data_IF_109013693468
#
_entry.id   IF_109013693468
#
_cell.length_a   1.000
_cell.length_b   1.000
_cell.length_c   1.000
_cell.angle_alpha   90.00
_cell.angle_beta   90.00
_cell.angle_gamma   90.00
#
_symmetry.space_group_name_H-M   'P 1'
#
loop_
_entity.id
_entity.type
_entity.pdbx_description
1 polymer ?
#
# COMPACT_ATOMS: atom_id res chain seq x y z
N UNK A 1 5.24 -16.04 15.98
CA UNK A 1 6.95 -16.49 16.98
C UNK A 1 8.00 -16.48 16.17
N UNK A 2 8.14 -17.77 15.33
CA UNK A 2 8.87 -18.69 14.49
C UNK A 2 9.41 -17.34 13.72
N UNK A 3 8.78 -16.30 12.74
CA UNK A 3 8.92 -15.38 12.20
C UNK A 3 9.89 -14.24 12.56
N UNK A 4 9.46 -13.97 13.90
CA UNK A 4 10.11 -12.83 15.06
C UNK A 4 11.53 -13.54 15.72
N UNK A 5 11.36 -14.89 15.85
CA UNK A 5 12.48 -15.50 15.93
C UNK A 5 13.83 -15.59 15.21
N UNK A 6 13.28 -15.81 13.93
CA UNK A 6 14.18 -15.46 12.38
C UNK A 6 14.96 -14.11 12.92
N UNK A 7 14.27 -13.10 12.74
CA UNK A 7 14.09 -11.62 12.49
C UNK A 7 15.31 -11.10 13.80
N UNK A 8 14.65 -11.90 15.10
CA UNK A 8 15.50 -11.40 15.95
C UNK A 8 17.30 -12.37 16.33
N UNK A 9 16.95 -13.89 15.38
CA UNK A 9 18.49 -14.22 15.16
C UNK A 9 19.33 -13.56 14.04
N UNK A 10 18.61 -13.19 13.00
CA UNK A 10 19.34 -12.41 12.46
C UNK A 10 20.25 -11.19 12.25
N UNK A 11 19.46 -10.38 13.45
CA UNK A 11 20.30 -8.91 14.19
C UNK A 11 20.63 -9.54 15.27
N UNK A 12 20.61 -10.66 16.11
CA UNK A 12 21.86 -10.23 17.12
C UNK A 12 22.26 -11.10 16.90
N UNK A 13 23.00 -12.22 15.71
CA UNK A 13 23.93 -13.25 15.79
C UNK A 13 23.18 -14.75 16.49
N UNK A 14 24.15 -15.56 16.02
CA UNK A 14 24.00 -16.82 16.97
C UNK A 14 24.55 -17.05 18.54
N UNK A 15 24.98 -15.81 18.96
CA UNK A 15 25.35 -16.08 20.44
C UNK A 15 24.73 -14.83 20.83
N UNK A 16 23.80 -15.39 21.57
CA UNK A 16 22.47 -14.33 22.25
C UNK A 16 23.33 -14.03 23.73
N UNK A 17 24.96 -12.81 24.04
CA UNK A 17 24.65 -12.34 25.05
C UNK A 17 23.74 -11.43 25.86
N UNK A 18 23.11 -11.06 24.81
CA UNK A 18 22.42 -9.73 25.55
C UNK A 18 20.65 -10.07 24.62
N UNK A 19 19.53 -10.07 25.13
CA UNK A 19 18.05 -9.69 24.71
C UNK A 19 17.67 -8.43 24.23
N UNK A 20 17.30 -8.64 22.79
CA UNK A 20 17.22 -7.13 22.29
C UNK A 20 15.73 -6.52 22.95
N UNK A 21 15.77 -5.26 23.20
CA UNK A 21 14.81 -4.41 23.01
C UNK A 21 14.03 -4.41 22.04
N UNK A 22 12.64 -4.59 21.76
CA UNK A 22 11.96 -4.51 20.24
C UNK A 22 10.80 -3.49 20.44
N UNK A 23 10.74 -2.77 19.61
CA UNK A 23 9.49 -1.78 19.25
C UNK A 23 8.37 -2.21 18.08
N UNK A 24 7.13 -2.74 18.35
CA UNK A 24 6.44 -3.31 16.74
C UNK A 24 5.30 -2.30 16.77
N UNK A 25 5.35 -1.62 15.24
CA UNK A 25 4.26 -1.30 14.68
C UNK A 25 3.09 -2.29 14.76
N UNK A 26 1.52 -1.55 15.28
CA UNK A 26 0.38 -2.14 14.94
C UNK A 26 -0.26 -1.08 14.74
N UNK A 27 -1.54 -2.13 13.89
CA UNK A 27 -2.61 -1.00 13.54
C UNK A 27 -3.40 0.22 14.48
N UNK A 28 -3.73 1.13 14.34
CA UNK A 28 -4.05 1.96 15.54
C UNK A 28 -5.64 1.49 15.79
N UNK A 29 -6.50 0.46 15.02
CA UNK A 29 -7.76 0.05 15.65
C UNK A 29 -7.42 -1.48 16.37
N UNK A 30 -6.43 -2.06 16.48
CA UNK A 30 -6.31 -3.08 17.75
C UNK A 30 -6.85 -3.05 19.05
N UNK A 31 -7.94 -3.83 19.17
CA UNK A 31 -8.11 -3.89 20.54
C UNK A 31 -6.64 -4.56 21.96
N UNK A 32 -7.24 -4.23 22.71
CA UNK A 32 -6.26 -4.38 24.34
C UNK A 32 -5.71 -5.74 23.76
N UNK A 33 -6.38 -6.93 23.77
CA UNK A 33 -6.16 -8.36 23.57
C UNK A 33 -5.46 -8.48 22.22
N UNK A 34 -5.52 -8.08 21.52
CA UNK A 34 -4.26 -8.10 20.06
C UNK A 34 -3.01 -7.50 20.64
N UNK A 35 -3.36 -6.09 21.17
CA UNK A 35 -1.71 -5.30 21.19
C UNK A 35 -0.96 -6.43 22.42
N UNK A 36 -1.92 -6.96 23.43
CA UNK A 36 -1.08 -7.98 24.46
C UNK A 36 -0.74 -9.23 23.90
N UNK A 37 -1.16 -9.78 22.70
CA UNK A 37 -0.90 -10.99 22.38
C UNK A 37 0.59 -10.59 21.14
N UNK A 38 0.84 -9.42 20.31
CA UNK A 38 1.67 -9.07 19.92
C UNK A 38 2.93 -8.94 20.79
N UNK A 39 2.77 -8.33 22.30
CA UNK A 39 3.83 -8.17 23.26
C UNK A 39 4.38 -9.75 23.68
N UNK A 40 3.58 -10.20 23.78
CA UNK A 40 3.78 -11.82 24.94
C UNK A 40 4.59 -12.94 23.38
N UNK A 41 3.98 -12.47 21.89
CA UNK A 41 4.59 -13.07 21.01
C UNK A 41 6.08 -12.81 20.98
N UNK A 42 6.17 -11.27 21.08
CA UNK A 42 7.74 -10.85 20.81
C UNK A 42 8.75 -11.69 22.08
N UNK A 43 8.05 -10.96 23.16
CA UNK A 43 8.71 -12.30 24.57
C UNK A 43 8.94 -13.25 24.57
N UNK A 44 7.72 -14.07 23.83
CA UNK A 44 8.33 -15.59 23.57
C UNK A 44 9.33 -15.79 22.97
N UNK A 45 9.50 -14.90 21.47
CA UNK A 45 10.46 -14.86 20.61
C UNK A 45 12.01 -14.45 21.15
N UNK A 46 11.97 -13.82 22.48
CA UNK A 46 12.61 -13.78 23.01
C UNK A 46 13.29 -12.06 22.96
N UNK A 47 12.40 -11.09 23.23
CA UNK A 47 12.71 -9.43 23.49
C UNK A 47 12.76 -9.63 24.66
N UNK A 48 13.72 -8.85 25.14
CA UNK A 48 13.54 -8.09 26.23
C UNK A 48 12.52 -7.36 27.13
N UNK A 49 12.33 -6.26 26.44
CA UNK A 49 11.31 -5.15 26.45
C UNK A 49 10.26 -5.30 24.74
N UNK A 50 9.31 -5.32 24.97
CA UNK A 50 8.42 -4.78 24.19
C UNK A 50 7.86 -3.43 23.98
N UNK A 51 8.33 -2.64 23.21
CA UNK A 51 7.02 -2.02 22.93
C UNK A 51 6.10 -1.58 21.61
N UNK A 52 5.46 -0.91 21.96
CA UNK A 52 4.28 -0.62 21.03
C UNK A 52 3.73 0.61 20.47
N UNK A 53 3.57 0.82 19.12
CA UNK A 53 3.66 2.22 18.46
C UNK A 53 2.49 2.24 17.39
N UNK A 54 1.83 2.89 17.39
CA UNK A 54 0.65 2.91 16.31
C UNK A 54 1.27 2.95 14.99
N UNK A 55 0.97 1.82 14.04
CA UNK A 55 1.68 2.12 12.61
C UNK A 55 1.52 3.81 12.17
N UNK A 56 -0.14 4.32 12.43
CA UNK A 56 0.33 6.03 11.59
C UNK A 56 1.45 6.66 11.90
N UNK A 57 1.37 6.38 13.63
CA UNK A 57 2.24 7.59 14.05
C UNK A 57 3.98 6.94 13.91
N UNK A 58 4.32 5.61 13.52
CA UNK A 58 5.53 5.64 12.86
C UNK A 58 5.68 5.91 11.91
N UNK A 59 4.80 5.62 11.37
CA UNK A 59 4.67 6.28 9.52
C UNK A 59 4.99 7.60 9.44
N UNK A 60 4.53 8.91 10.19
CA UNK A 60 4.31 10.01 10.49
C UNK A 60 5.65 10.19 10.65
N UNK A 61 6.24 9.43 11.87
CA UNK A 61 7.74 9.66 11.86
C UNK A 61 8.74 9.06 11.23
N UNK A 62 8.64 8.67 10.49
CA UNK A 62 9.59 8.18 9.27
C UNK A 62 9.68 8.95 8.20
N UNK A 63 8.56 9.31 7.91
CA UNK A 63 8.03 10.90 6.64
C UNK A 63 8.48 12.45 6.96
N UNK A 64 9.13 12.21 8.65
CA UNK A 64 9.59 13.70 8.99
C UNK A 64 8.57 14.19 9.58
N UNK A 65 7.37 13.81 9.68
CA UNK A 65 6.04 15.13 9.90
C UNK A 65 5.74 15.25 11.29
N UNK A 66 5.78 16.58 11.72
CA UNK A 66 5.93 16.88 13.03
C UNK A 66 4.56 16.30 14.27
N UNK A 67 4.11 15.69 14.21
CA UNK A 67 3.12 14.76 14.96
C UNK A 67 2.60 15.87 16.42
N UNK A 68 3.82 16.25 16.61
CA UNK A 68 3.55 17.36 18.24
C UNK A 68 2.56 18.45 18.17
N UNK A 69 2.55 19.27 16.99
CA UNK A 69 1.97 20.13 16.55
C UNK A 69 0.31 20.05 16.84
N UNK A 70 -0.19 21.15 17.37
CA UNK A 70 -1.76 20.86 17.33
C UNK A 70 -2.42 21.20 15.84
N UNK A 71 -1.81 20.90 15.06
CA UNK A 71 -2.45 20.93 13.57
C UNK A 71 -2.80 19.75 13.33
N UNK A 72 -3.53 19.58 12.76
CA UNK A 72 -4.25 18.05 11.75
C UNK A 72 -3.27 17.60 11.04
N UNK A 73 -2.66 16.13 10.90
CA UNK A 73 -2.08 15.85 9.80
C UNK A 73 -2.70 14.34 9.46
N UNK A 74 -3.41 14.55 8.14
CA UNK A 74 -3.75 12.91 7.73
C UNK A 74 -2.36 12.08 6.86
N UNK A 75 -2.31 11.30 7.55
CA UNK A 75 -1.64 10.08 7.20
C UNK A 75 -2.55 8.78 6.60
N UNK A 76 -2.16 8.76 5.55
CA UNK A 76 -2.09 7.72 4.33
C UNK A 76 -1.25 6.10 4.14
N UNK A 77 -0.76 5.53 4.87
CA UNK A 77 -0.51 4.16 4.86
C UNK A 77 -0.77 2.92 3.90
N UNK A 78 -0.24 2.97 2.69
CA UNK A 78 -0.71 2.10 1.83
C UNK A 78 0.55 0.33 1.88
N UNK A 79 0.08 -0.30 3.02
CA UNK A 79 0.81 -1.32 2.38
C UNK A 79 1.07 -2.48 1.75
N UNK A 80 1.29 -4.05 2.08
CA UNK A 80 0.94 -4.88 0.99
C UNK A 80 -0.29 -5.40 1.19
N UNK A 81 -0.49 -6.08 2.61
CA UNK A 81 -2.10 -6.82 2.70
C UNK A 81 -3.10 -5.54 3.39
N UNK A 82 -2.78 -4.22 3.88
CA UNK A 82 -3.48 -3.22 4.84
C UNK A 82 -3.49 -2.40 4.25
N UNK A 83 -4.16 -1.01 4.38
CA UNK A 83 -4.03 -0.03 4.27
C UNK A 83 -4.81 1.22 5.26
N UNK A 84 -4.03 1.87 5.80
CA UNK A 84 -4.26 2.65 7.49
C UNK A 84 -4.32 4.18 6.72
N UNK A 85 -5.49 5.01 7.64
CA UNK A 85 -5.59 5.74 6.99
C UNK A 85 -5.92 7.05 8.55
N UNK A 86 -5.02 7.70 8.93
CA UNK A 86 -5.72 8.34 10.10
C UNK A 86 -4.87 9.82 10.14
N UNK A 87 -5.88 10.36 10.89
CA UNK A 87 -5.49 11.97 11.02
C UNK A 87 -4.52 11.90 12.35
N UNK A 88 -3.50 12.55 12.74
CA UNK A 88 -3.00 12.76 14.05
C UNK A 88 -2.75 14.32 14.39
N UNK A 89 -2.77 14.89 15.34
CA UNK A 89 -2.58 16.06 16.57
C UNK A 89 -2.28 15.61 17.79
N UNK A 90 -1.17 16.45 18.12
CA UNK A 90 -0.47 16.52 19.81
C UNK A 90 0.12 15.27 19.68
N UNK A 91 0.73 14.54 18.71
CA UNK A 91 1.18 12.93 19.06
C UNK A 91 0.69 11.95 19.71
N UNK A 92 -0.64 12.05 19.24
CA UNK A 92 -1.67 11.12 19.11
C UNK A 92 -2.84 10.50 17.81
N UNK A 93 -3.51 9.41 17.80
CA UNK A 93 -4.56 9.14 16.56
C UNK A 93 -5.74 10.02 16.96
N UNK A 94 -6.42 10.96 16.62
CA UNK A 94 -7.70 11.58 16.23
C UNK A 94 -8.96 10.71 15.79
N UNK A 95 -8.33 10.08 14.31
CA UNK A 95 -9.38 9.59 13.95
C UNK A 95 -8.70 8.21 13.10
N UNK A 96 -9.23 7.56 12.75
CA UNK A 96 -8.54 6.61 11.63
C UNK A 96 -9.20 5.40 11.24
N UNK A 97 -9.05 4.57 10.09
CA UNK A 97 -9.41 3.27 9.60
C UNK A 97 -8.48 2.31 8.94
N UNK A 98 -8.37 0.93 9.17
CA UNK A 98 -7.95 0.64 8.81
C UNK A 98 -8.60 -0.58 7.86
N UNK A 99 -7.75 -0.74 6.94
CA UNK A 99 -8.54 -1.59 5.62
C UNK A 99 -7.44 -2.97 4.95
N UNK A 100 -8.20 -4.23 5.02
CA UNK A 100 -7.39 -5.12 4.48
C UNK A 100 -7.76 -5.49 3.21
N UNK A 101 -7.03 -4.17 2.10
CA UNK A 101 -7.25 -3.48 1.12
C UNK A 101 -6.16 -2.88 0.35
N UNK A 102 -5.49 -3.37 -0.08
CA UNK A 102 -3.85 -2.93 -0.13
C UNK A 102 -3.20 -3.53 -1.36
N UNK A 103 -2.17 -3.03 -1.75
CA UNK A 103 -1.08 -3.31 -2.82
C UNK A 103 -1.32 -5.10 -3.54
N UNK A 104 -2.10 -6.11 -2.47
CA UNK A 104 -1.71 -7.48 -3.17
C UNK A 104 -3.04 -7.52 -3.23
N UNK A 105 -4.06 -6.78 -3.01
CA UNK A 105 -5.29 -6.87 -3.63
C UNK A 105 -5.42 -6.17 -5.11
N UNK A 106 -4.96 -4.65 -5.30
CA UNK A 106 -4.32 -4.62 -6.61
C UNK A 106 -4.22 -5.70 -7.39
N UNK A 107 -2.45 -6.33 -6.65
CA UNK A 107 -2.12 -7.61 -7.90
C UNK A 107 -3.19 -8.73 -8.19
N UNK A 108 -3.95 -8.93 -7.32
CA UNK A 108 -4.99 -10.32 -7.39
C UNK A 108 -6.07 -9.39 -8.52
N UNK A 109 -6.29 -8.18 -8.30
CA UNK A 109 -7.33 -7.64 -9.30
C UNK A 109 -6.62 -7.81 -10.87
N UNK A 110 -5.41 -7.10 -10.62
CA UNK A 110 -4.72 -7.74 -12.51
C UNK A 110 -4.32 -9.03 -12.81
N UNK A 111 -4.53 -9.60 -11.95
CA UNK A 111 -3.99 -11.15 -12.20
C UNK A 111 -5.64 -11.83 -12.46
N UNK A 112 -6.53 -11.13 -11.70
CA UNK A 112 -8.11 -11.52 -12.56
C UNK A 112 -8.59 -11.05 -13.49
N UNK A 113 -8.28 -9.87 -13.63
CA UNK A 113 -8.65 -8.88 -15.00
C UNK A 113 -7.54 -9.66 -16.62
N UNK A 114 -6.60 -10.29 -16.31
CA UNK A 114 -5.97 -10.45 -17.35
C UNK A 114 -6.27 -11.91 -17.64
N UNK A 115 -6.87 -12.77 -16.53
CA UNK A 115 -7.31 -14.21 -16.83
C UNK A 115 -8.60 -14.04 -17.76
N UNK A 116 -9.34 -13.07 -17.16
CA UNK A 116 -10.77 -12.62 -17.71
C UNK A 116 -11.06 -12.30 -19.73
N UNK A 117 -10.02 -11.44 -19.30
CA UNK A 117 -10.24 -10.57 -20.27
C UNK A 117 -8.85 -10.74 -21.71
N UNK A 118 -8.33 -11.62 -21.20
CA UNK A 118 -6.86 -12.00 -22.04
C UNK A 118 -6.99 -13.25 -22.17
N UNK A 119 -7.44 -14.40 -21.25
CA UNK A 119 -7.31 -15.80 -21.26
C UNK A 119 -5.93 -16.54 -20.66
N UNK A 120 -5.23 -15.12 -19.84
CA UNK A 120 -3.51 -15.38 -19.56
C UNK A 120 -3.70 -15.35 -18.03
N UNK A 121 -3.65 -16.50 -17.87
CA UNK A 121 -2.95 -16.83 -15.84
C UNK A 121 -1.91 -16.28 -15.39
N UNK A 122 -1.86 -15.35 -14.84
CA UNK A 122 -0.08 -14.94 -14.37
C UNK A 122 -0.14 -15.10 -12.91
N UNK A 123 1.12 -15.24 -12.36
CA UNK A 123 1.39 -15.51 -10.84
C UNK A 123 1.56 -14.14 -10.04
N UNK A 124 1.30 -14.32 -8.96
CA UNK A 124 1.58 -13.04 -7.72
C UNK A 124 2.40 -11.73 -8.27
N UNK A 125 3.61 -12.42 -8.33
CA UNK A 125 4.94 -11.83 -8.66
C UNK A 125 5.06 -11.23 -9.72
N UNK A 126 4.15 -11.67 -11.26
CA UNK A 126 4.08 -11.22 -12.37
C UNK A 126 3.20 -10.22 -12.39
N UNK A 127 2.34 -9.89 -11.10
CA UNK A 127 1.16 -9.22 -11.65
C UNK A 127 1.57 -8.28 -11.06
N UNK A 128 2.06 -8.07 -9.72
CA UNK A 128 3.47 -7.29 -8.90
C UNK A 128 4.08 -6.52 -10.04
N UNK A 129 4.28 -7.03 -10.68
CA UNK A 129 5.62 -6.17 -11.32
C UNK A 129 4.73 -5.45 -12.65
N UNK A 130 3.61 -6.08 -12.97
CA UNK A 130 3.10 -5.26 -13.96
C UNK A 130 2.27 -3.98 -13.53
N UNK A 131 2.16 -4.26 -12.09
CA UNK A 131 1.59 -2.91 -11.50
C UNK A 131 2.90 -2.04 -10.61
N UNK A 132 3.87 -2.55 -10.71
CA UNK A 132 5.00 -1.58 -10.70
C UNK A 132 5.71 -1.07 -11.63
N UNK A 133 5.49 -1.79 -13.08
CA UNK A 133 6.16 -1.28 -14.47
C UNK A 133 4.99 -0.11 -14.99
N UNK A 134 4.04 -0.44 -15.37
CA UNK A 134 2.91 -0.20 -15.48
C UNK A 134 1.22 0.47 -15.13
N UNK A 135 1.47 0.28 -14.02
CA UNK A 135 -0.07 0.40 -13.05
C UNK A 135 0.15 1.98 -13.08
N UNK A 136 -1.50 2.41 -13.25
CA UNK A 136 -1.57 4.14 -12.98
C UNK A 136 -2.87 4.44 -11.87
N UNK A 137 -2.73 5.28 -11.17
CA UNK A 137 -3.87 5.53 -10.13
C UNK A 137 -4.76 6.36 -10.85
N UNK A 138 -3.98 7.12 -11.81
CA UNK A 138 -4.66 8.18 -13.00
C UNK A 138 -5.30 7.27 -14.11
N UNK A 139 -6.26 7.52 -14.69
CA UNK A 139 -6.89 7.63 -16.04
C UNK A 139 -5.58 8.21 -17.22
N UNK A 140 -5.45 7.31 -18.36
CA UNK A 140 -4.72 8.07 -19.03
C UNK A 140 -5.39 9.28 -19.40
N UNK A 141 -4.95 10.46 -19.20
CA UNK A 141 -5.55 11.60 -20.36
C UNK A 141 -5.62 11.23 -21.71
N UNK A 142 -7.16 11.41 -22.09
CA UNK A 142 -8.14 11.56 -23.15
C UNK A 142 -7.54 13.02 -24.07
N UNK A 143 -6.07 13.39 -23.82
CA UNK A 143 -5.96 14.61 -24.82
C UNK A 143 -7.39 14.52 -25.67
N UNK A 144 -8.42 15.70 -25.62
CA UNK A 144 -9.09 15.98 -26.70
C UNK A 144 -8.39 16.10 -27.88
N UNK A 145 -8.68 15.58 -28.88
CA UNK A 145 -8.58 15.62 -30.16
C UNK A 145 -9.55 16.63 -30.93
N UNK A 146 -9.32 17.73 -30.44
CA UNK A 146 -9.91 19.08 -30.74
C UNK A 146 -8.17 20.30 -30.72
N UNK A 147 -7.68 20.46 -31.64
CA UNK A 147 -6.81 21.62 -31.63
C UNK A 147 -5.07 21.00 -32.18
N UNK A 148 -5.62 20.21 -33.89
CA UNK A 148 -5.04 20.08 -34.82
C UNK A 148 -4.63 21.49 -35.33
N UNK A 149 -3.44 23.12 -34.98
CA UNK A 149 -2.68 23.30 -35.62
C UNK A 149 -2.27 24.39 -34.82
N UNK A 150 -0.75 23.66 -34.77
CA UNK A 150 0.57 25.02 -34.82
C UNK A 150 1.62 23.37 -34.86
N UNK A 151 2.17 23.50 -36.24
CA UNK A 151 3.35 22.72 -35.82
C UNK A 151 4.67 23.75 -35.36
N UNK A 152 5.26 23.30 -34.16
CA UNK A 152 6.64 23.96 -33.99
C UNK A 152 6.94 22.37 -32.94
N UNK A 153 8.33 22.00 -33.19
CA UNK A 153 9.83 21.42 -32.90
C UNK A 153 9.47 20.33 -31.83
N UNK A 154 9.71 19.00 -31.57
CA UNK A 154 11.03 18.11 -30.97
C UNK A 154 10.53 18.42 -29.16
N UNK A 155 9.12 17.83 -28.65
CA UNK A 155 9.20 17.44 -27.38
C UNK A 155 9.03 16.29 -27.54
N UNK A 156 9.82 15.60 -26.85
CA UNK A 156 9.21 13.71 -26.61
C UNK A 156 8.31 13.83 -26.01
N UNK A 157 7.12 12.99 -26.82
CA UNK A 157 5.71 12.42 -26.16
C UNK A 157 6.03 11.73 -24.93
N UNK A 158 6.02 12.25 -23.75
CA UNK A 158 5.91 11.61 -22.34
C UNK A 158 4.17 11.92 -22.45
N UNK A 159 3.63 10.55 -22.87
CA UNK A 159 2.05 10.18 -22.66
C UNK A 159 2.13 9.35 -23.26
N UNK A 160 2.22 8.39 -21.68
CA UNK A 160 1.07 6.99 -21.08
C UNK A 160 0.83 5.77 -21.79
N UNK A 161 1.00 5.58 -23.09
CA UNK A 161 0.89 4.26 -23.33
C UNK A 161 2.58 3.34 -23.47
N UNK A 162 2.42 2.98 -21.90
CA UNK A 162 3.49 2.27 -21.14
C UNK A 162 3.12 0.89 -21.29
N UNK A 163 3.44 0.24 -22.36
CA UNK A 163 3.43 -1.37 -22.74
C UNK A 163 4.85 -2.56 -22.08
N UNK A 164 4.31 -3.56 -21.77
CA UNK A 164 5.34 -4.92 -20.93
C UNK A 164 4.70 -5.92 -21.46
N UNK A 165 5.76 -6.75 -22.31
CA UNK A 165 5.95 -7.80 -22.44
C UNK A 165 5.42 -8.80 -21.36
N UNK A 166 4.34 -9.79 -21.31
CA UNK A 166 4.01 -10.37 -19.95
C UNK A 166 4.13 -11.75 -20.25
N UNK A 167 5.06 -12.82 -19.50
CA UNK A 167 4.44 -14.60 -19.96
C UNK A 167 3.65 -14.90 -18.70
N UNK A 168 2.92 -16.03 -19.25
CA UNK A 168 2.26 -16.70 -18.64
C UNK A 168 1.23 -17.84 -19.00
N UNK A 169 0.60 -18.44 -18.46
CA UNK A 169 -0.28 -20.17 -18.83
C UNK A 169 -1.32 -19.54 -20.05
N UNK A 170 -2.03 -20.10 -21.30
CA UNK A 170 -3.17 -19.66 -21.56
C UNK A 170 -4.40 -20.49 -20.71
N UNK A 171 -5.49 -19.89 -20.30
CA UNK A 171 -6.34 -20.41 -19.45
C UNK A 171 -7.82 -21.35 -20.14
N UNK A 172 -7.17 -21.86 -21.72
CA UNK A 172 -7.97 -22.84 -21.89
C UNK A 172 -7.08 -23.86 -22.37
N UNK A 173 -5.93 -23.53 -22.46
CA UNK A 173 -4.62 -24.90 -23.40
C UNK A 173 -4.11 -24.93 -22.20
N UNK A 174 -3.76 -24.42 -21.43
CA UNK A 174 -2.54 -24.43 -20.26
C UNK A 174 -1.61 -24.25 -20.53
N UNK A 175 -0.99 -24.09 -21.89
CA UNK A 175 0.44 -24.35 -22.64
C UNK A 175 1.03 -22.61 -22.09
N UNK A 176 2.66 -22.00 -22.78
CA UNK A 176 3.14 -21.04 -21.74
C UNK A 176 2.62 -20.12 -23.10
N UNK A 177 2.30 -18.82 -22.69
CA UNK A 177 1.73 -17.95 -23.67
C UNK A 177 2.28 -16.18 -23.44
N UNK A 178 2.88 -15.62 -24.29
CA UNK A 178 3.07 -14.21 -23.76
C UNK A 178 2.60 -13.21 -24.94
N UNK A 179 2.20 -11.94 -24.15
CA UNK A 179 1.42 -10.86 -24.83
C UNK A 179 1.85 -9.76 -24.21
N UNK A 180 1.35 -8.44 -24.97
CA UNK A 180 1.94 -7.25 -24.77
C UNK A 180 0.84 -6.58 -24.08
N UNK A 181 0.93 -6.09 -22.46
CA UNK A 181 -0.10 -5.46 -21.85
C UNK A 181 0.16 -4.16 -21.58
N UNK A 182 -1.00 -3.24 -21.53
CA UNK A 182 -1.01 -2.11 -21.75
C UNK A 182 -1.19 -1.48 -20.13
N UNK A 183 -1.02 0.08 -20.26
CA UNK A 183 -1.11 0.46 -18.89
C UNK A 183 -2.50 0.58 -19.10
N UNK A 184 -3.36 1.03 -19.96
CA UNK A 184 -4.81 1.40 -20.05
C UNK A 184 -5.95 -0.15 -19.90
N UNK A 185 -5.00 -1.11 -19.87
CA UNK A 185 -5.59 -2.47 -19.80
C UNK A 185 -5.61 -3.11 -18.24
N UNK A 186 -4.65 -2.45 -17.09
CA UNK A 186 -4.31 -2.65 -15.88
C UNK A 186 -5.12 -1.58 -15.17
N UNK A 187 -5.20 -0.72 -15.90
CA UNK A 187 -5.86 1.31 -14.95
C UNK A 187 -7.65 0.65 -14.37
N UNK A 188 -8.29 0.49 -15.12
CA UNK A 188 -10.08 -0.23 -14.62
C UNK A 188 -9.86 -1.58 -12.95
N UNK A 189 -8.77 -2.55 -13.49
CA UNK A 189 -8.53 -3.65 -12.67
C UNK A 189 -8.43 -2.49 -10.62
N UNK A 190 -7.65 -1.57 -10.94
CA UNK A 190 -6.60 -0.73 -10.01
C UNK A 190 -7.31 0.06 -9.19
N UNK A 191 -8.49 0.58 -10.48
CA UNK A 191 -9.08 2.08 -10.06
C UNK A 191 -10.18 1.29 -9.00
N UNK A 192 -10.67 0.31 -9.16
CA UNK A 192 -11.66 -0.37 -8.45
C UNK A 192 -11.05 -0.65 -6.95
N UNK A 193 -10.18 -0.62 -7.15
CA UNK A 193 -9.22 -1.49 -5.78
C UNK A 193 -9.12 -0.04 -4.73
N UNK A 194 -8.47 0.81 -5.39
CA UNK A 194 -8.36 2.41 -5.01
C UNK A 194 -9.48 3.28 -4.29
N UNK A 195 -11.31 3.11 -4.94
CA UNK A 195 -12.12 3.31 -4.39
C UNK A 195 -12.79 2.67 -3.20
N UNK A 196 -12.19 1.71 -3.19
CA UNK A 196 -11.92 1.26 -1.21
C UNK A 196 -11.51 2.37 -0.28
N UNK A 197 -10.16 2.27 -0.65
CA UNK A 197 -8.86 3.67 -0.07
C UNK A 197 -9.70 5.01 0.08
N UNK A 198 -10.55 5.53 -1.17
CA UNK A 198 -10.98 6.81 -1.34
C UNK A 198 -11.66 6.93 0.04
N UNK A 199 -12.62 5.49 -0.10
CA UNK A 199 -13.68 5.94 0.90
C UNK A 199 -13.98 6.10 2.23
N UNK A 200 -12.55 5.09 2.88
CA UNK A 200 -11.80 5.10 3.61
C UNK A 200 -11.43 6.49 4.29
N UNK A 201 -10.53 7.14 3.22
CA UNK A 201 -10.25 8.45 3.52
C UNK A 201 -11.46 9.37 3.64
N UNK A 202 -12.02 9.31 2.79
CA UNK A 202 -13.45 9.94 3.35
C UNK A 202 -14.05 9.77 4.65
N UNK A 203 -14.15 8.05 4.94
CA UNK A 203 -14.83 8.00 6.50
C UNK A 203 -13.65 8.85 7.39
N UNK A 204 -12.71 8.76 7.21
CA UNK A 204 -11.55 8.99 9.07
C UNK A 204 -11.63 10.78 8.52
N UNK A 205 -11.94 12.00 7.18
CA UNK A 205 -12.33 13.02 7.20
C UNK A 205 -13.63 13.39 7.57
N UNK A 206 -14.90 12.66 7.98
CA UNK A 206 -15.87 13.15 8.60
C UNK A 206 -15.98 12.67 9.66
N UNK A 207 -15.53 11.70 10.50
CA UNK A 207 -15.08 11.58 12.03
C UNK A 207 -14.19 12.75 12.30
N UNK A 208 -12.95 13.62 11.57
CA UNK A 208 -12.24 14.11 11.97
C UNK A 208 -13.18 15.67 12.53
N UNK A 209 -12.74 15.83 13.96
CA UNK A 209 -12.91 17.37 14.76
C UNK A 209 -12.80 18.41 13.82
N UNK A 210 -14.00 19.58 13.05
CA UNK A 210 -14.05 20.72 12.06
C UNK A 210 -12.73 21.65 12.26
N UNK A 211 -11.74 21.56 13.68
CA UNK A 211 -10.80 22.24 13.72
C UNK A 211 -9.62 21.78 13.60
N UNK A 212 -9.81 20.06 13.51
CA UNK A 212 -8.66 19.49 12.99
C UNK A 212 -8.72 19.31 11.11
N UNK A 213 -9.78 19.21 10.92
CA UNK A 213 -10.16 18.94 9.36
C UNK A 213 -9.74 20.04 8.37
N UNK A 214 -9.82 21.71 8.76
CA UNK A 214 -9.20 22.97 7.75
C UNK A 214 -7.88 22.53 7.68
N UNK A 215 -6.75 21.79 8.73
CA UNK A 215 -5.61 21.66 8.49
C UNK A 215 -5.18 20.65 7.36
N UNK A 216 -6.17 19.70 7.26
CA UNK A 216 -5.98 18.72 6.30
C UNK A 216 -6.05 18.98 4.57
N UNK A 217 -7.39 20.23 4.43
CA UNK A 217 -7.08 20.54 2.97
C UNK A 217 -6.11 21.18 2.33
#
# INVERSE_FOLDING_TARGET
EGMLRYFFNKITGRIRLTRPEVMVAIPAGVTSTERRAVIDACQAAGAKNTYVIKAPIAAALGAGVAISSPSGNLIIDIGGGTSEVAVIALGDVVASTSLRTAGKKIDSAIATYLRKQHGLIVGEQTAEHIKKEIGSATAPSKKNKAEKNTKTTNEKENGDDKAIEVSGSNAVTGLPESMIIKNSDVGAPIKQVLSDIILAVKQVLQSTPPELASDVM
#
